data_IF_765944022969
#
_entry.id   IF_765944022969
#
_cell.length_a   1.000
_cell.length_b   1.000
_cell.length_c   1.000
_cell.angle_alpha   90.00
_cell.angle_beta   90.00
_cell.angle_gamma   90.00
#
_symmetry.space_group_name_H-M   'P 1'
#
loop_
_entity.id
_entity.type
_entity.pdbx_description
1 polymer ?
#
# COMPACT_ATOMS: atom_id res chain seq x y z
N UNK A 1 -11.83 -26.81 -13.45
CA UNK A 1 -10.99 -26.09 -12.29
C UNK A 1 -9.54 -26.19 -12.65
N UNK A 2 -8.60 -25.01 -12.83
CA UNK A 2 -7.45 -24.73 -13.58
C UNK A 2 -7.16 -25.42 -12.02
N UNK A 3 -6.31 -26.37 -11.82
CA UNK A 3 -5.14 -26.40 -10.60
C UNK A 3 -4.12 -25.55 -9.96
N UNK A 4 -4.87 -25.64 -9.12
CA UNK A 4 -4.12 -23.93 -8.15
C UNK A 4 -2.55 -24.11 -7.98
N UNK A 5 -1.62 -23.26 -8.61
CA UNK A 5 -0.31 -23.08 -8.15
C UNK A 5 0.16 -23.14 -6.76
N UNK A 6 0.52 -24.20 -6.18
CA UNK A 6 1.13 -24.11 -4.78
C UNK A 6 2.05 -23.60 -4.03
N UNK A 7 2.91 -22.66 -5.21
CA UNK A 7 4.16 -21.55 -4.66
C UNK A 7 3.04 -20.46 -4.18
N UNK A 8 2.08 -19.70 -5.42
CA UNK A 8 1.39 -18.90 -5.31
C UNK A 8 0.23 -19.00 -4.02
N UNK A 9 -0.27 -19.90 -3.74
CA UNK A 9 -0.95 -20.46 -2.26
C UNK A 9 -0.54 -20.31 -1.18
N UNK A 10 1.25 -21.32 -1.49
CA UNK A 10 2.07 -20.56 0.19
C UNK A 10 2.21 -19.10 0.18
N UNK A 11 2.73 -18.39 -0.58
CA UNK A 11 2.82 -17.54 -0.64
C UNK A 11 1.56 -16.25 -0.49
N UNK A 12 0.58 -16.29 -0.71
CA UNK A 12 -0.77 -15.90 -0.64
C UNK A 12 -0.79 -15.92 1.54
N UNK A 13 -0.80 -17.51 1.66
CA UNK A 13 -1.03 -17.79 3.16
C UNK A 13 0.41 -16.84 3.91
N UNK A 14 1.43 -17.10 3.47
CA UNK A 14 2.45 -15.88 4.35
C UNK A 14 2.34 -14.90 3.90
N UNK A 15 1.83 -13.66 3.17
CA UNK A 15 1.36 -12.39 3.12
C UNK A 15 0.37 -12.30 4.70
N UNK A 16 -0.63 -13.03 4.19
CA UNK A 16 -1.83 -13.14 5.06
C UNK A 16 -2.09 -13.03 6.30
N UNK A 17 -0.46 -13.47 7.16
CA UNK A 17 0.22 -13.44 7.93
C UNK A 17 -0.53 -14.54 8.68
N UNK A 18 -0.95 -14.37 10.87
CA UNK A 18 -1.99 -15.59 11.70
C UNK A 18 -3.40 -15.73 10.74
N UNK A 19 -4.11 -14.92 9.92
CA UNK A 19 -5.35 -14.75 9.35
C UNK A 19 -4.94 -15.57 8.19
N UNK A 20 -3.83 -15.38 7.21
CA UNK A 20 -3.66 -16.07 6.17
C UNK A 20 -3.54 -17.37 6.58
N UNK A 21 -2.79 -18.15 7.43
CA UNK A 21 -2.46 -19.18 7.62
C UNK A 21 -3.73 -20.09 7.64
N UNK A 22 -4.94 -19.40 8.92
CA UNK A 22 -5.68 -20.51 9.16
C UNK A 22 -7.12 -20.27 7.66
N UNK A 23 -7.21 -19.75 7.05
CA UNK A 23 -8.13 -19.23 5.83
C UNK A 23 -7.57 -20.30 4.51
N UNK A 24 -8.37 -20.65 3.99
CA UNK A 24 -8.86 -21.87 2.94
C UNK A 24 -8.58 -20.60 1.58
N UNK A 25 -7.76 -21.12 0.82
CA UNK A 25 -6.95 -19.61 -0.49
C UNK A 25 -7.60 -20.99 -1.81
N UNK A 26 -8.71 -20.58 -2.49
CA UNK A 26 -8.88 -21.38 -3.81
C UNK A 26 -8.83 -20.26 -4.69
N UNK A 27 -9.18 -20.72 -6.34
CA UNK A 27 -8.87 -19.89 -7.57
C UNK A 27 -9.38 -18.65 -6.97
N UNK A 28 -11.06 -18.65 -6.40
CA UNK A 28 -11.59 -17.71 -6.30
C UNK A 28 -11.34 -16.16 -5.15
N UNK A 29 -9.84 -16.63 -4.31
CA UNK A 29 -9.32 -15.86 -3.62
C UNK A 29 -8.48 -15.27 -3.91
N UNK A 30 -9.13 -13.38 -3.80
CA UNK A 30 -8.09 -12.38 -3.93
C UNK A 30 -6.95 -11.92 -3.57
N UNK A 31 -6.51 -12.84 -2.63
CA UNK A 31 -5.22 -13.10 -2.23
C UNK A 31 -4.34 -14.35 -3.74
N UNK A 32 -5.02 -14.84 -3.90
CA UNK A 32 -4.52 -15.92 -5.41
C UNK A 32 -4.91 -15.47 -6.16
N UNK A 33 -5.63 -14.90 -6.73
CA UNK A 33 -5.91 -14.18 -8.21
C UNK A 33 -5.16 -13.22 -8.77
N UNK A 34 -4.98 -12.16 -7.23
CA UNK A 34 -4.04 -11.30 -7.64
C UNK A 34 -2.79 -11.38 -8.07
N UNK A 35 -2.26 -12.52 -8.15
CA UNK A 35 -0.56 -12.50 -7.98
C UNK A 35 -0.64 -13.57 -9.28
N UNK A 36 -1.65 -14.82 -9.36
CA UNK A 36 -1.77 -16.13 -10.17
C UNK A 36 -0.86 -15.73 -11.48
N UNK A 37 -1.34 -14.40 -12.25
CA UNK A 37 -0.84 -14.51 -13.36
C UNK A 37 0.28 -13.32 -13.41
N UNK A 38 0.91 -12.54 -12.43
CA UNK A 38 1.93 -11.90 -12.50
C UNK A 38 3.25 -12.24 -11.75
N UNK A 39 3.07 -13.27 -10.62
CA UNK A 39 3.89 -13.62 -9.92
C UNK A 39 4.35 -15.35 -10.41
N UNK A 40 5.73 -15.48 -11.18
CA UNK A 40 6.12 -16.55 -11.59
C UNK A 40 6.61 -17.63 -10.20
N UNK A 41 6.81 -18.81 -10.54
CA UNK A 41 7.06 -20.08 -9.20
C UNK A 41 8.38 -19.60 -8.87
N UNK A 42 9.67 -18.97 -9.48
CA UNK A 42 10.29 -19.00 -9.05
C UNK A 42 10.82 -17.28 -7.90
N UNK A 43 9.95 -16.60 -8.38
CA UNK A 43 9.81 -15.36 -7.91
C UNK A 43 8.82 -15.34 -6.45
N UNK A 44 7.82 -16.55 -6.28
CA UNK A 44 7.53 -17.17 -5.47
C UNK A 44 8.43 -17.70 -4.62
N UNK A 45 9.31 -18.30 -4.74
CA UNK A 45 10.65 -18.68 -3.92
C UNK A 45 11.11 -17.75 -3.57
N UNK A 46 11.83 -17.03 -4.37
CA UNK A 46 12.47 -15.70 -3.38
C UNK A 46 11.78 -14.83 -2.81
N UNK A 47 10.03 -14.45 -2.76
CA UNK A 47 9.51 -13.88 -2.21
C UNK A 47 9.23 -15.30 -0.64
N UNK A 48 8.80 -15.83 -0.87
CA UNK A 48 9.08 -16.88 0.48
C UNK A 48 10.10 -17.14 1.01
N UNK A 49 11.13 -16.89 0.57
CA UNK A 49 12.64 -16.94 1.19
C UNK A 49 12.93 -15.78 1.84
N UNK A 50 12.54 -14.28 2.10
CA UNK A 50 11.97 -13.14 2.66
C UNK A 50 11.37 -13.69 3.71
N UNK A 51 10.23 -14.07 3.92
CA UNK A 51 9.85 -14.07 4.88
C UNK A 51 9.02 -12.57 4.82
N UNK A 52 8.12 -12.66 5.79
CA UNK A 52 6.91 -11.58 6.16
C UNK A 52 7.47 -10.53 7.12
N UNK A 53 7.63 -9.30 6.35
CA UNK A 53 8.59 -8.45 6.85
C UNK A 53 9.53 -8.27 7.46
N UNK A 54 10.54 -8.95 6.73
CA UNK A 54 11.90 -9.16 7.27
C UNK A 54 12.85 -8.77 5.96
N UNK A 55 13.57 -7.82 6.80
CA UNK A 55 14.58 -7.09 5.75
C UNK A 55 15.61 -7.96 4.90
N UNK A 56 15.86 -8.36 3.80
CA UNK A 56 16.68 -9.36 3.52
C UNK A 56 17.85 -8.82 2.34
N UNK A 57 19.21 -8.97 2.23
CA UNK A 57 19.97 -8.85 1.60
C UNK A 57 19.61 -9.41 0.48
N UNK A 58 20.08 -9.26 -0.89
CA UNK A 58 20.23 -10.07 -2.21
C UNK A 58 20.93 -11.63 -1.89
N UNK A 59 21.90 -11.46 -0.89
CA UNK A 59 23.05 -12.43 -0.81
C UNK A 59 22.61 -13.72 0.16
N UNK A 60 22.01 -13.03 1.09
CA UNK A 60 20.80 -13.70 1.67
C UNK A 60 19.93 -14.55 1.18
N UNK A 61 19.28 -14.21 0.42
CA UNK A 61 17.93 -14.64 -0.41
C UNK A 61 18.57 -15.61 -1.60
N UNK A 62 19.59 -15.08 -2.13
CA UNK A 62 20.59 -15.93 -3.24
C UNK A 62 21.18 -17.50 -2.81
N UNK A 63 21.59 -17.07 -1.40
CA UNK A 63 21.87 -18.22 -0.33
C UNK A 63 20.55 -18.95 0.19
N UNK A 64 19.12 -18.71 0.47
CA UNK A 64 18.04 -19.09 1.25
C UNK A 64 17.57 -19.81 -0.23
N UNK A 65 17.14 -19.64 -1.31
CA UNK A 65 16.84 -19.80 -2.39
C UNK A 65 17.78 -20.84 -3.31
N UNK A 66 19.80 -21.20 -3.10
CA UNK A 66 20.22 -21.88 -3.65
C UNK A 66 20.24 -21.42 -5.39
N UNK A 67 20.22 -20.14 -5.56
CA UNK A 67 20.11 -19.18 -6.81
C UNK A 67 22.00 -18.15 -7.03
N UNK A 68 22.09 -17.72 -7.83
CA UNK A 68 22.84 -17.00 -8.30
C UNK A 68 22.66 -15.58 -7.42
N UNK A 69 23.83 -14.68 -7.15
CA UNK A 69 23.55 -13.57 -6.44
C UNK A 69 22.63 -12.45 -7.93
N UNK A 70 23.23 -12.73 -8.98
CA UNK A 70 22.65 -11.86 -9.98
C UNK A 70 21.58 -12.24 -10.18
N UNK A 71 21.21 -13.77 -10.70
CA UNK A 71 19.93 -14.12 -10.63
C UNK A 71 18.74 -13.84 -9.99
N UNK A 72 19.29 -14.11 -8.22
CA UNK A 72 18.36 -13.57 -7.61
C UNK A 72 18.29 -11.70 -7.56
N UNK A 73 19.55 -11.21 -7.60
CA UNK A 73 18.75 -9.78 -7.77
C UNK A 73 18.03 -9.27 -8.93
N UNK A 74 17.51 -9.67 -9.92
CA UNK A 74 17.05 -9.62 -11.10
C UNK A 74 15.34 -10.12 -10.58
N UNK A 75 15.57 -11.42 -10.60
CA UNK A 75 13.79 -11.60 -9.45
C UNK A 75 13.42 -11.15 -8.88
N UNK A 76 14.41 -10.27 -7.85
CA UNK A 76 13.94 -9.52 -6.25
C UNK A 76 13.26 -8.26 -6.77
N UNK A 77 14.20 -7.51 -8.34
CA UNK A 77 14.12 -6.18 -8.83
C UNK A 77 12.67 -6.52 -9.48
N UNK A 78 12.33 -7.56 -9.95
CA UNK A 78 11.07 -7.91 -10.89
C UNK A 78 9.49 -7.65 -9.79
N UNK A 79 9.93 -8.46 -8.61
CA UNK A 79 9.07 -8.33 -7.40
C UNK A 79 8.84 -7.00 -7.13
N UNK A 80 9.97 -6.42 -6.81
CA UNK A 80 9.43 -4.94 -7.03
C UNK A 80 8.90 -4.11 -8.13
N UNK A 81 8.87 -4.22 -8.70
CA UNK A 81 8.30 -3.71 -9.79
C UNK A 81 6.85 -3.94 -9.98
N UNK A 82 6.40 -5.57 -9.80
CA UNK A 82 5.26 -6.04 -9.60
C UNK A 82 4.14 -5.80 -8.74
N UNK A 83 5.15 -5.23 -7.27
CA UNK A 83 4.84 -4.55 -6.33
C UNK A 83 4.71 -5.97 -4.85
N UNK A 84 5.38 -6.84 -5.06
CA UNK A 84 5.23 -7.72 -4.05
C UNK A 84 6.45 -7.92 -3.26
N UNK A 85 7.60 -7.39 -3.39
CA UNK A 85 8.67 -6.49 -2.53
C UNK A 85 8.20 -4.76 -2.48
N UNK A 86 8.73 -4.36 -1.47
CA UNK A 86 9.44 -3.53 -1.17
C UNK A 86 11.02 -3.53 -1.12
N UNK A 87 11.82 -2.34 -1.70
CA UNK A 87 12.82 -2.00 -1.83
C UNK A 87 13.75 -0.77 -1.41
N UNK A 88 14.58 -0.82 -0.51
CA UNK A 88 15.38 0.49 0.14
C UNK A 88 16.82 0.12 -0.04
N UNK A 89 17.01 1.08 0.97
CA UNK A 89 18.80 1.30 0.92
C UNK A 89 18.77 0.43 2.30
N UNK A 90 19.93 -0.14 3.11
CA UNK A 90 19.98 -0.16 4.16
C UNK A 90 20.90 0.83 4.60
N UNK A 91 21.67 0.92 5.73
CA UNK A 91 22.34 2.05 6.49
C UNK A 91 23.93 1.67 5.72
N UNK A 92 24.31 1.15 5.22
CA UNK A 92 25.25 0.78 4.44
C UNK A 92 25.18 0.93 3.00
N UNK A 93 24.17 1.61 2.29
CA UNK A 93 24.01 1.72 1.03
C UNK A 93 23.69 0.95 0.23
N UNK A 94 23.08 -0.95 0.58
CA UNK A 94 22.85 -2.40 -0.14
C UNK A 94 21.21 -1.80 0.07
N UNK A 95 21.15 -2.64 -1.55
CA UNK A 95 19.93 -2.94 -1.19
C UNK A 95 19.72 -4.37 -0.67
N UNK A 96 18.16 -3.64 0.33
CA UNK A 96 17.27 -4.80 1.17
C UNK A 96 15.85 -5.12 0.21
N UNK A 97 15.52 -6.07 0.57
CA UNK A 97 13.98 -6.53 -0.07
C UNK A 97 13.27 -7.23 1.04
N UNK A 98 12.01 -6.91 1.42
CA UNK A 98 11.23 -7.70 2.06
C UNK A 98 9.40 -7.25 1.72
N UNK A 99 8.98 -8.70 2.02
CA UNK A 99 7.32 -8.51 1.88
C UNK A 99 6.50 -7.86 2.41
N UNK A 100 5.38 -7.31 2.59
CA UNK A 100 4.76 -6.20 2.91
C UNK A 100 3.89 -7.33 3.18
N UNK A 101 2.40 -6.54 3.92
CA UNK A 101 0.75 -7.11 3.82
C UNK A 101 0.27 -7.15 2.62
N UNK A 102 -0.57 -7.54 2.47
CA UNK A 102 -1.80 -7.25 1.35
C UNK A 102 -2.74 -5.62 0.79
N UNK A 103 -2.74 -4.96 2.80
CA UNK A 103 -3.17 -3.98 2.22
C UNK A 103 -2.97 -3.46 3.43
N UNK A 104 -2.67 -2.11 4.00
CA UNK A 104 -2.19 -1.34 3.33
C UNK A 104 -0.96 -1.57 2.76
N UNK A 105 -0.52 -1.89 1.62
CA UNK A 105 1.05 -3.05 1.03
C UNK A 105 0.71 -3.25 -0.44
N UNK A 106 0.75 -4.65 -0.24
CA UNK A 106 1.46 -5.35 -2.26
C UNK A 106 0.13 -4.61 -3.12
N UNK A 107 -1.23 -4.82 -2.84
CA UNK A 107 -2.31 -4.66 -3.38
C UNK A 107 -2.29 -3.27 -4.27
N UNK A 108 -2.13 -2.56 -3.33
CA UNK A 108 -1.53 -0.81 -3.51
C UNK A 108 -0.87 -0.89 -4.35
N UNK A 109 0.19 -1.40 -4.68
CA UNK A 109 1.60 -1.17 -5.36
C UNK A 109 1.43 -1.84 -6.73
N UNK A 110 0.75 -3.10 -6.59
CA UNK A 110 0.22 -3.93 -7.79
C UNK A 110 -0.99 -2.86 -8.53
N UNK A 111 -1.87 -2.31 -8.32
CA UNK A 111 -2.69 -1.37 -8.73
C UNK A 111 -1.74 -0.17 -8.89
N UNK A 112 -0.73 0.61 -8.16
CA UNK A 112 -0.50 1.61 -8.58
C UNK A 112 0.65 1.57 -9.90
N UNK A 113 1.21 0.39 -10.84
CA UNK A 113 1.28 0.26 -11.96
C UNK A 113 0.66 0.22 -12.82
N UNK A 114 0.31 0.88 -13.50
CA UNK A 114 -0.86 1.33 -14.70
C UNK A 114 -0.61 0.29 -15.45
N UNK A 115 0.57 -0.09 -16.53
CA UNK A 115 1.25 -0.90 -17.30
C UNK A 115 0.33 -2.26 -16.72
N UNK A 116 0.48 -2.82 -15.10
CA UNK A 116 0.20 -3.97 -14.90
C UNK A 116 -1.55 -3.87 -14.97
N UNK A 117 -1.83 -2.92 -13.97
CA UNK A 117 -3.37 -3.15 -14.17
C UNK A 117 -3.85 -2.67 -15.55
N UNK A 118 -3.45 -2.55 -16.46
CA UNK A 118 -4.51 -2.23 -17.72
C UNK A 118 -4.08 -4.08 -17.97
N UNK A 119 -2.99 -4.55 -18.14
CA UNK A 119 -2.73 -5.68 -18.64
C UNK A 119 -3.40 -6.84 -17.67
N UNK A 120 -3.42 -6.26 -16.22
CA UNK A 120 -4.50 -7.86 -15.21
C UNK A 120 -5.37 -6.84 -14.63
N UNK A 121 -6.52 -6.34 -15.23
CA UNK A 121 -7.55 -5.97 -15.16
C UNK A 121 -7.86 -6.53 -13.09
N UNK A 122 -7.86 -7.83 -13.20
CA UNK A 122 -8.05 -8.62 -11.99
C UNK A 122 -7.49 -8.42 -10.37
N UNK A 123 -6.54 -7.55 -11.24
CA UNK A 123 -5.38 -7.10 -9.28
C UNK A 123 -6.65 -5.56 -8.92
N UNK A 124 -7.20 -5.14 -9.60
CA UNK A 124 -8.21 -4.14 -9.08
C UNK A 124 -9.24 -4.50 -8.37
N UNK A 125 -10.08 -5.73 -9.39
CA UNK A 125 -10.83 -6.51 -8.57
C UNK A 125 -10.97 -7.23 -7.02
N UNK A 126 -9.22 -7.60 -6.94
CA UNK A 126 -8.89 -8.26 -6.03
C UNK A 126 -8.67 -7.11 -5.02
N UNK A 127 -8.43 -6.21 -5.08
CA UNK A 127 -7.87 -4.61 -4.30
C UNK A 127 -9.15 -4.38 -3.92
N UNK A 128 -10.52 -4.56 -4.03
CA UNK A 128 -11.67 -4.07 -3.68
C UNK A 128 -11.95 -5.11 -2.70
N UNK A 129 -12.10 -6.50 -3.67
CA UNK A 129 -12.40 -7.32 -3.02
C UNK A 129 -12.08 -7.70 -1.58
N UNK A 130 -10.26 -7.97 -1.58
CA UNK A 130 -9.93 -8.25 -0.56
C UNK A 130 -10.04 -7.43 0.84
N UNK A 131 -10.10 -5.89 0.53
CA UNK A 131 -10.30 -4.84 1.40
C UNK A 131 -11.58 -4.95 2.17
N UNK A 132 -12.76 -4.99 1.36
CA UNK A 132 -14.08 -5.20 1.53
C UNK A 132 -14.30 -6.44 2.95
N UNK A 133 -13.98 -7.84 1.80
CA UNK A 133 -13.69 -8.90 2.81
C UNK A 133 -13.24 -8.89 4.18
N UNK A 134 -12.10 -8.43 4.32
CA UNK A 134 -11.27 -8.06 5.92
C UNK A 134 -12.18 -7.27 6.46
N UNK A 135 -12.33 -5.72 5.92
CA UNK A 135 -13.10 -5.17 7.10
C UNK A 135 -14.41 -5.38 7.30
N UNK A 136 -15.11 -6.39 6.69
CA UNK A 136 -16.36 -6.93 7.15
C UNK A 136 -16.21 -7.54 8.59
N UNK A 137 -15.08 -8.07 8.11
CA UNK A 137 -15.12 -8.96 9.66
C UNK A 137 -14.35 -8.02 10.72
N UNK A 138 -13.10 -7.20 10.41
CA UNK A 138 -12.65 -6.50 11.49
C UNK A 138 -13.36 -5.05 12.07
N UNK A 139 -14.25 -4.60 11.25
CA UNK A 139 -14.68 -3.34 11.27
C UNK A 139 -15.50 -3.12 12.52
N UNK A 140 -16.27 -4.11 13.21
CA UNK A 140 -16.88 -3.94 14.48
C UNK A 140 -15.70 -3.91 15.55
N UNK A 141 -15.01 -4.67 15.55
CA UNK A 141 -13.73 -4.84 16.70
C UNK A 141 -12.35 -3.72 16.43
N UNK A 142 -12.54 -2.41 15.70
CA UNK A 142 -11.56 -1.45 15.69
C UNK A 142 -11.85 -0.45 16.93
N UNK A 143 -11.18 0.17 17.31
CA UNK A 143 -11.40 0.73 18.59
C UNK A 143 -11.06 2.57 17.85
N UNK A 144 -11.33 3.22 18.35
CA UNK A 144 -11.49 4.64 17.55
C UNK A 144 -10.05 4.71 17.66
N UNK A 145 -9.96 5.72 16.32
CA UNK A 145 -8.37 5.80 15.71
C UNK A 145 -8.06 4.69 15.35
N UNK A 146 -8.67 3.28 15.72
CA UNK A 146 -7.84 1.98 15.22
C UNK A 146 -7.72 1.28 13.76
N UNK A 147 -8.10 2.28 12.72
CA UNK A 147 -8.02 2.14 11.53
C UNK A 147 -6.65 1.61 10.98
N UNK A 148 -6.95 0.72 9.88
CA UNK A 148 -5.62 0.57 9.50
C UNK A 148 -4.99 2.22 8.48
N UNK A 149 -6.11 3.30 8.34
CA UNK A 149 -5.61 4.43 7.95
C UNK A 149 -6.63 4.95 9.01
N UNK A 150 -5.55 6.40 8.81
CA UNK A 150 -6.09 7.21 10.10
C UNK A 150 -6.41 8.72 9.14
N UNK A 151 -7.47 9.56 10.03
CA UNK A 151 -7.85 10.65 9.20
C UNK A 151 -6.75 11.77 9.81
N UNK A 152 -5.97 12.49 9.10
CA UNK A 152 -5.40 13.64 9.71
C UNK A 152 -6.09 15.00 9.08
N UNK A 153 -6.33 15.77 10.50
CA UNK A 153 -7.09 17.25 10.57
C UNK A 153 -6.90 17.82 9.47
N UNK A 154 -7.34 18.68 8.73
CA UNK A 154 -6.93 20.16 8.07
C UNK A 154 -5.95 20.83 9.19
N UNK A 155 -4.79 21.25 8.91
CA UNK A 155 -4.21 21.75 9.55
C UNK A 155 -4.73 23.18 10.20
N UNK A 156 -5.16 24.16 9.19
CA UNK A 156 -5.88 25.46 10.07
C UNK A 156 -7.09 25.25 10.89
N UNK A 157 -8.38 23.87 10.45
CA UNK A 157 -8.63 23.60 11.47
C UNK A 157 -8.46 23.80 12.87
N UNK A 158 -6.98 22.94 13.02
CA UNK A 158 -6.62 23.14 14.40
C UNK A 158 -5.69 24.15 15.15
N UNK A 159 -5.32 24.65 13.82
CA UNK A 159 -4.30 26.17 14.39
C UNK A 159 -4.73 26.70 16.01
N UNK A 160 -5.87 27.02 16.23
CA UNK A 160 -5.98 27.53 17.77
C UNK A 160 -6.44 26.19 18.71
N UNK A 161 -6.12 24.95 18.42
CA UNK A 161 -6.37 23.69 19.62
C UNK A 161 -5.03 23.86 19.81
N UNK A 162 -5.08 24.56 21.14
CA UNK A 162 -3.51 24.05 22.03
C UNK A 162 -3.39 22.78 22.65
N UNK A 163 -3.99 21.91 22.38
CA UNK A 163 -3.87 20.17 22.40
C UNK A 163 -3.39 19.50 21.21
N UNK A 164 -3.67 20.23 20.43
CA UNK A 164 -3.02 19.79 19.11
C UNK A 164 -1.58 19.34 19.18
N UNK A 165 -1.71 17.52 18.70
CA UNK A 165 0.57 17.67 18.85
C UNK A 165 0.86 17.18 17.80
N UNK A 166 2.21 17.60 17.71
CA UNK A 166 2.94 17.58 16.03
C UNK A 166 2.43 16.58 14.93
N UNK A 167 2.15 15.27 15.48
CA UNK A 167 1.86 13.61 14.45
C UNK A 167 0.15 14.12 14.03
N UNK A 168 -0.53 15.45 14.81
CA UNK A 168 -1.76 15.51 13.88
C UNK A 168 -1.99 16.66 12.90
N UNK A 169 -0.32 17.25 12.48
CA UNK A 169 -0.12 18.29 11.57
C UNK A 169 0.20 17.93 10.35
N UNK A 170 0.07 17.93 8.84
CA UNK A 170 0.93 17.75 7.73
C UNK A 170 2.59 18.50 7.82
N UNK A 171 2.31 19.33 8.68
CA UNK A 171 3.35 20.42 8.40
C UNK A 171 4.59 19.39 9.34
N UNK A 172 4.34 18.75 10.26
CA UNK A 172 5.45 17.91 10.74
C UNK A 172 5.73 16.66 10.30
N UNK A 173 4.75 16.14 8.87
CA UNK A 173 5.42 14.81 8.02
C UNK A 173 6.15 15.47 7.51
N UNK A 174 5.98 16.80 6.76
CA UNK A 174 6.53 17.63 5.76
C UNK A 174 7.90 18.14 5.89
N UNK A 175 8.15 18.49 7.40
CA UNK A 175 9.51 18.74 7.94
C UNK A 175 10.50 17.85 8.13
N UNK A 176 10.20 16.50 8.40
CA UNK A 176 10.04 15.21 8.63
C UNK A 176 11.40 14.73 8.26
N UNK A 177 10.57 14.82 6.33
CA UNK A 177 11.44 13.86 5.13
C UNK A 177 11.70 15.22 4.56
N UNK A 178 12.36 14.59 3.38
CA UNK A 178 13.33 15.07 2.43
C UNK A 178 12.74 14.95 1.01
N UNK A 179 12.32 13.92 1.10
CA UNK A 179 11.94 13.10 -0.64
C UNK A 179 10.78 13.11 -1.12
N UNK A 180 9.59 13.56 -1.81
CA UNK A 180 8.51 12.73 -2.06
C UNK A 180 8.39 12.83 -3.75
N UNK A 181 6.81 12.30 -3.18
CA UNK A 181 6.49 11.72 -4.90
C UNK A 181 4.88 11.43 -4.97
N UNK A 182 4.66 12.22 -6.07
CA UNK A 182 3.17 12.27 -5.97
C UNK A 182 2.99 11.00 -7.24
N UNK A 183 1.68 10.04 -6.87
CA UNK A 183 0.99 9.09 -7.85
C UNK A 183 -0.26 9.47 -7.74
N UNK A 184 -0.81 8.77 -8.84
CA UNK A 184 -2.57 8.47 -8.98
C UNK A 184 -3.21 7.71 -7.72
N UNK A 185 -4.39 7.89 -7.35
CA UNK A 185 -4.83 7.03 -6.30
C UNK A 185 -4.69 5.39 -6.56
N UNK A 186 -4.58 4.47 -5.81
CA UNK A 186 -4.88 3.43 -5.90
C UNK A 186 -6.12 2.78 -6.14
N UNK A 187 -6.65 3.24 -4.93
CA UNK A 187 -8.27 3.20 -4.83
C UNK A 187 -9.12 3.28 -5.95
N UNK A 188 -8.68 4.57 -5.89
CA UNK A 188 -9.66 5.14 -7.26
C UNK A 188 -9.44 4.48 -8.12
N UNK A 189 -8.24 3.66 -9.06
CA UNK A 189 -7.87 3.32 -10.15
C UNK A 189 -8.48 1.96 -9.97
N UNK A 190 -8.30 1.14 -8.44
CA UNK A 190 -9.12 -0.10 -8.57
C UNK A 190 -10.90 0.10 -8.87
N UNK A 191 -10.89 0.67 -8.26
CA UNK A 191 -12.59 1.37 -8.44
C UNK A 191 -12.91 1.53 -9.88
N UNK A 192 -12.19 2.26 -10.88
CA UNK A 192 -12.38 2.06 -12.01
C UNK A 192 -12.61 1.23 -13.15
N UNK A 193 -11.87 -0.03 -12.54
CA UNK A 193 -11.42 -1.13 -13.11
C UNK A 193 -12.99 -2.04 -12.83
N UNK A 194 -13.17 -1.79 -11.98
CA UNK A 194 -14.88 -2.33 -11.63
C UNK A 194 -15.81 -1.48 -11.95
N UNK A 195 -15.57 -0.77 -12.82
CA UNK A 195 -16.75 -0.22 -13.35
C UNK A 195 -17.33 1.11 -12.58
N UNK A 196 -16.97 1.53 -11.68
CA UNK A 196 -17.13 2.20 -10.42
C UNK A 196 -16.65 3.53 -10.52
N UNK A 197 -16.99 4.63 -10.04
CA UNK A 197 -16.67 5.96 -9.63
C UNK A 197 -17.31 6.76 -8.96
N UNK A 198 -16.33 7.62 -8.28
CA UNK A 198 -17.41 8.55 -7.56
C UNK A 198 -17.04 10.10 -7.71
N UNK A 199 -16.87 10.66 -8.98
CA UNK A 199 -16.32 11.99 -9.40
C UNK A 199 -15.12 12.45 -8.85
N UNK A 200 -14.89 11.88 -8.03
CA UNK A 200 -13.38 12.67 -8.12
C UNK A 200 -11.79 12.08 -8.48
N UNK A 201 -11.09 13.26 -9.05
CA UNK A 201 -9.69 12.76 -9.61
C UNK A 201 -9.01 11.45 -9.18
N UNK A 202 -8.87 10.85 -10.27
CA UNK A 202 -8.08 9.40 -9.45
C UNK A 202 -6.41 10.35 -10.10
N UNK A 203 -6.19 11.27 -10.62
CA UNK A 203 -4.19 11.80 -10.73
C UNK A 203 -4.03 12.67 -10.02
N UNK A 204 -2.70 12.03 -9.16
CA UNK A 204 -1.99 13.15 -8.27
C UNK A 204 -2.39 13.30 -7.00
N UNK A 205 -3.33 11.73 -6.31
CA UNK A 205 -3.10 12.02 -4.96
C UNK A 205 -3.13 11.52 -3.63
N UNK A 206 -2.31 10.69 -4.06
CA UNK A 206 -0.94 10.09 -3.46
C UNK A 206 0.11 10.33 -3.02
N UNK A 207 0.73 11.24 -2.06
CA UNK A 207 1.88 11.88 -1.84
C UNK A 207 2.80 10.77 -1.12
N UNK A 208 4.08 10.17 -1.23
CA UNK A 208 4.58 9.54 -0.22
C UNK A 208 5.54 10.31 -0.21
N UNK A 209 6.06 10.17 0.78
CA UNK A 209 7.64 10.62 1.50
C UNK A 209 8.74 9.37 2.36
N UNK A 210 9.72 9.99 1.92
CA UNK A 210 11.31 9.24 2.49
C UNK A 210 11.44 8.28 1.84
N UNK A 211 11.49 6.62 2.30
CA UNK A 211 11.70 5.66 1.72
C UNK A 211 10.97 5.08 0.75
N UNK A 212 9.32 5.66 1.11
CA UNK A 212 7.91 5.17 0.57
C UNK A 212 7.95 5.97 -0.86
N UNK A 213 8.77 7.53 -1.16
CA UNK A 213 9.25 8.40 -2.00
C UNK A 213 9.95 7.63 -3.23
N UNK A 214 11.23 6.78 -2.32
CA UNK A 214 12.09 6.24 -3.13
C UNK A 214 12.03 5.14 -3.57
N UNK A 215 10.69 4.34 -3.12
CA UNK A 215 10.36 3.70 -3.68
C UNK A 215 9.49 3.64 -5.30
N UNK A 216 8.69 4.32 -4.69
CA UNK A 216 7.77 4.95 -5.60
C UNK A 216 8.37 5.10 -6.76
N UNK A 217 9.33 6.06 -7.24
CA UNK A 217 9.96 7.04 -7.97
C UNK A 217 11.21 5.54 -8.72
N UNK A 218 11.43 5.15 -7.64
CA UNK A 218 12.41 3.66 -8.26
C UNK A 218 11.27 2.82 -8.97
N UNK A 219 10.65 2.44 -8.97
CA UNK A 219 9.31 1.54 -9.68
C UNK A 219 8.73 2.29 -10.80
N UNK A 220 8.51 3.50 -10.93
CA UNK A 220 8.18 4.39 -12.19
C UNK A 220 6.57 4.97 -11.58
N UNK A 221 6.30 4.49 -10.31
CA UNK A 221 4.74 4.90 -10.04
C UNK A 221 4.60 5.97 -9.34
N UNK A 222 5.38 6.51 -9.10
CA UNK A 222 5.14 8.16 -9.06
C UNK A 222 6.76 9.07 -9.56
N UNK A 223 5.88 10.39 -9.70
CA UNK A 223 7.19 11.16 -10.19
C UNK A 223 7.61 11.91 -8.98
N UNK A 224 9.01 12.43 -8.76
CA UNK A 224 9.47 12.86 -7.82
C UNK A 224 9.04 14.32 -7.68
N UNK A 225 8.51 15.54 -6.54
CA UNK A 225 8.29 16.56 -6.49
C UNK A 225 8.81 17.01 -5.18
N UNK A 226 8.79 18.28 -5.34
CA UNK A 226 9.03 19.72 -4.60
C UNK A 226 8.56 19.60 -3.59
N UNK A 227 8.50 19.76 -2.16
CA UNK A 227 8.23 20.26 -1.07
C UNK A 227 6.89 21.38 -1.25
N UNK A 228 7.27 22.45 -1.80
CA UNK A 228 6.15 23.39 -2.08
C UNK A 228 5.20 22.77 -3.23
N UNK A 229 5.14 22.09 -3.90
CA UNK A 229 4.43 21.53 -4.64
C UNK A 229 3.54 20.27 -4.16
N UNK A 230 3.90 19.53 -3.41
CA UNK A 230 3.33 19.08 -1.99
C UNK A 230 2.21 19.59 -1.23
N UNK A 231 2.86 20.75 -0.85
CA UNK A 231 1.45 21.60 -0.10
C UNK A 231 1.00 22.24 -0.81
N UNK A 232 1.06 22.36 -2.33
CA UNK A 232 0.22 23.06 -3.18
C UNK A 232 -0.75 22.13 -3.90
N UNK A 233 -0.30 20.72 -3.56
CA UNK A 233 -1.45 19.52 -3.56
C UNK A 233 -2.68 19.34 -2.45
N UNK A 234 -1.69 19.61 -1.65
CA UNK A 234 -2.70 19.60 -0.01
C UNK A 234 -4.04 20.08 0.04
N UNK A 235 -3.25 21.34 -0.61
CA UNK A 235 -4.52 22.69 -0.05
C UNK A 235 -5.23 22.61 -1.74
N UNK A 236 -5.30 22.20 -2.90
CA UNK A 236 -5.92 21.62 -3.77
C UNK A 236 -7.10 20.34 -3.35
N UNK A 237 -6.24 19.61 -2.92
CA UNK A 237 -7.33 18.18 -2.04
C UNK A 237 -8.19 18.54 -1.33
N UNK A 238 -7.34 19.81 -0.02
CA UNK A 238 -8.62 20.62 0.97
C UNK A 238 -10.07 21.09 -0.32
N UNK A 239 -8.98 22.17 -0.70
CA UNK A 239 -10.18 22.95 -1.71
C UNK A 239 -11.37 22.42 -2.52
N UNK A 240 -10.97 20.67 -3.00
CA UNK A 240 -11.73 20.09 -3.41
C UNK A 240 -12.69 19.02 -2.67
N UNK A 241 -12.61 19.29 -1.08
CA UNK A 241 -13.69 18.22 0.15
C UNK A 241 -12.75 17.22 0.24
N UNK A 242 -11.42 16.97 0.12
CA UNK A 242 -11.03 15.84 0.07
C UNK A 242 -10.13 15.54 1.51
N UNK A 243 -10.40 14.80 2.44
CA UNK A 243 -9.39 14.71 3.89
C UNK A 243 -8.35 13.64 3.21
N UNK A 244 -7.28 13.71 4.14
CA UNK A 244 -5.70 13.75 4.25
C UNK A 244 -5.97 12.78 5.24
N UNK A 245 -5.27 11.37 4.59
CA UNK A 245 -5.30 10.04 5.45
C UNK A 245 -3.76 9.78 5.42
N UNK A 246 -3.39 9.05 6.39
CA UNK A 246 -2.03 8.28 6.62
C UNK A 246 -2.15 7.13 6.98
N UNK A 247 -1.26 6.07 6.19
CA UNK A 247 -1.31 4.88 7.05
C UNK A 247 -1.14 4.34 8.67
N UNK A 248 -1.64 4.02 9.22
CA UNK A 248 -1.81 3.72 10.58
C UNK A 248 -1.66 2.47 11.24
N UNK A 249 -0.37 1.81 10.32
CA UNK A 249 0.38 0.41 11.11
C UNK A 249 1.65 0.43 11.06
N UNK A 250 2.43 2.00 11.64
CA UNK A 250 3.44 2.23 11.64
C UNK A 250 3.78 2.88 13.18
N UNK A 251 4.76 2.83 13.35
CA UNK A 251 5.22 4.26 14.88
C UNK A 251 4.17 5.35 14.37
N UNK A 252 3.69 5.75 15.63
CA UNK A 252 3.02 7.20 15.86
C UNK A 252 4.05 8.19 15.01
N UNK A 253 3.77 9.20 14.60
CA UNK A 253 4.35 9.89 13.97
C UNK A 253 5.63 9.45 12.75
N UNK A 254 5.55 8.48 12.32
CA UNK A 254 5.61 7.69 11.14
C UNK A 254 4.81 7.58 10.26
N UNK A 255 4.84 8.01 8.91
CA UNK A 255 4.23 7.63 7.67
C UNK A 255 4.75 7.61 6.19
N UNK A 256 4.76 6.84 5.39
CA UNK A 256 5.46 6.51 4.60
C UNK A 256 4.49 7.41 3.25
N UNK A 257 3.40 7.51 3.87
CA UNK A 257 2.53 8.32 2.56
C UNK A 257 1.84 9.54 3.56
N UNK A 258 1.00 10.06 2.46
CA UNK A 258 -0.06 10.92 2.42
C UNK A 258 -1.49 10.94 1.56
N UNK A 259 -2.56 10.76 1.32
CA UNK A 259 -3.49 10.46 1.03
C UNK A 259 -4.69 11.08 0.72
N UNK A 260 -5.04 11.71 -0.54
CA UNK A 260 -6.16 12.97 -0.14
C UNK A 260 -7.47 11.91 -1.03
N UNK A 261 -8.28 11.51 0.36
CA UNK A 261 -9.39 10.63 -0.03
C UNK A 261 -10.47 11.16 0.21
N UNK A 262 -11.83 10.48 -0.43
CA UNK A 262 -12.85 10.38 0.29
C UNK A 262 -13.82 9.38 0.43
N UNK A 263 -14.77 9.04 1.13
CA UNK A 263 -15.17 8.13 1.63
C UNK A 263 -16.14 7.25 0.45
N UNK A 264 -15.95 7.81 -0.49
CA UNK A 264 -16.79 7.76 -1.50
C UNK A 264 -15.94 6.27 -2.31
N UNK A 265 -14.66 6.16 -2.48
CA UNK A 265 -13.69 5.16 -2.93
C UNK A 265 -12.41 5.07 -2.25
N UNK A 266 -12.57 5.50 -1.11
CA UNK A 266 -11.05 5.47 -0.13
C UNK A 266 -11.42 4.08 0.22
N UNK A 267 -10.41 2.73 0.35
CA UNK A 267 -10.46 1.86 0.58
C UNK A 267 -10.29 1.52 2.22
N UNK A 268 -9.88 2.66 2.99
CA UNK A 268 -9.75 3.29 4.22
C UNK A 268 -10.59 4.51 4.80
N UNK A 269 -11.22 4.94 4.20
CA UNK A 269 -12.52 5.84 4.82
C UNK A 269 -13.99 4.96 4.68
N UNK A 270 -14.20 4.34 3.00
CA UNK A 270 -15.67 3.60 2.94
C UNK A 270 -15.81 2.64 4.06
N UNK A 271 -15.25 2.02 4.67
CA UNK A 271 -15.35 1.25 6.26
C UNK A 271 -16.56 1.94 7.06
N UNK A 272 -16.37 3.07 7.41
CA UNK A 272 -16.67 3.58 7.88
C UNK A 272 -18.49 3.64 7.61
N UNK A 273 -18.48 3.87 6.13
CA UNK A 273 -20.18 4.07 5.76
C UNK A 273 -20.84 3.01 4.97
N UNK A 274 -19.86 2.05 4.57
CA UNK A 274 -20.02 0.43 4.81
C UNK A 274 -20.44 -0.29 5.86
N UNK A 275 -19.40 -0.29 7.34
CA UNK A 275 -19.99 -0.81 7.93
C UNK A 275 -20.19 -0.50 9.46
N UNK A 276 -20.69 0.95 9.33
CA UNK A 276 -20.68 1.54 10.36
C UNK A 276 -19.64 1.81 11.36
N UNK A 277 -18.33 1.52 11.19
CA UNK A 277 -17.32 1.65 11.74
C UNK A 277 -16.87 3.45 11.74
N UNK A 278 -17.12 4.24 12.27
CA UNK A 278 -17.05 5.88 11.71
C UNK A 278 -16.13 5.89 12.86
N UNK A 279 -15.84 5.22 14.24
CA UNK A 279 -14.81 4.84 14.73
C UNK A 279 -13.61 4.86 14.53
N UNK A 280 -13.17 4.08 14.16
CA UNK A 280 -11.85 3.30 13.15
C UNK A 280 -11.12 4.56 12.65
N UNK A 281 -11.82 5.38 11.31
CA UNK A 281 -11.46 6.57 10.76
C UNK A 281 -11.49 7.93 11.59
N UNK A 282 -11.35 8.12 12.66
CA UNK A 282 -10.88 9.25 13.35
C UNK A 282 -9.65 9.82 13.60
N UNK A 283 -9.41 10.81 13.84
CA UNK A 283 -8.31 11.16 13.83
C UNK A 283 -7.95 11.05 15.33
#
# INVERSE_FOLDING_TARGET
MAELRPKIVRLAKMIGGIAGMTNKIDENAPEYYSMVNVVSDEQADVALAAGLRKERTVEYLAKKCGKSVEETHKLALELAEIGVFRVRKNTRGEDVFFVQIFAPGILEMMVGNKKQLAEHPEIGEAFEEYTRLRMSTMAPMLPMGGGLMRVIPIESAIEANSKAVPYEKLSYYLDKYDTYSISDCSCRAARRVVGEGCGHLEHNMCVQMGVGAEYFIRTGRARQVTREEVERHLKMAEENGLMHEIPNIEEVGESAAICNCCACSCFGLRTAVMFGSYDAVRS
#
